data_IF_809500484380
#
_entry.id   IF_809500484380
#
_cell.length_a   1.000
_cell.length_b   1.000
_cell.length_c   1.000
_cell.angle_alpha   90.00
_cell.angle_beta   90.00
_cell.angle_gamma   90.00
#
_symmetry.space_group_name_H-M   'P 1'
#
loop_
_entity.id
_entity.type
_entity.pdbx_description
1 polymer ?
#
# COMPACT_ATOMS: atom_id res chain seq x y z
N UNK A 1 -4.35 -18.72 -4.62
CA UNK A 1 -5.58 -18.17 -3.62
C UNK A 1 -4.82 -16.46 -4.16
N UNK A 2 -5.54 -15.65 -4.30
CA UNK A 2 -4.94 -14.19 -4.07
C UNK A 2 -6.18 -13.41 -3.42
N UNK A 3 -5.87 -12.75 -2.54
CA UNK A 3 -6.61 -12.28 -1.66
C UNK A 3 -6.99 -10.84 -2.69
N UNK A 4 -8.54 -10.50 -2.74
CA UNK A 4 -8.40 -8.95 -3.04
C UNK A 4 -8.10 -7.92 -2.15
N UNK A 5 -7.35 -7.15 -2.52
CA UNK A 5 -7.26 -6.04 -1.40
C UNK A 5 -8.36 -5.04 -1.93
N UNK A 6 -9.37 -4.38 -0.43
CA UNK A 6 -10.10 -3.88 -0.53
C UNK A 6 -9.89 -2.36 -0.87
N UNK A 7 -10.23 -1.69 -1.71
CA UNK A 7 -10.28 -0.30 -2.21
C UNK A 7 -10.81 0.21 -1.05
N UNK A 8 -9.95 1.36 -0.47
CA UNK A 8 -10.72 2.54 0.27
C UNK A 8 -10.28 3.64 -0.01
N UNK A 9 -10.61 4.58 0.28
CA UNK A 9 -10.13 6.28 0.03
C UNK A 9 -9.16 6.90 0.87
N UNK A 10 -9.60 6.12 2.34
CA UNK A 10 -8.50 6.46 3.15
C UNK A 10 -7.37 7.48 3.03
N UNK A 11 -5.78 6.94 1.75
CA UNK A 11 -5.00 8.15 1.41
C UNK A 11 -4.82 8.79 0.94
N UNK A 12 -5.81 8.73 0.18
CA UNK A 12 -6.14 10.04 -0.81
C UNK A 12 -5.63 11.38 -0.52
N UNK A 13 -4.67 11.83 -1.68
CA UNK A 13 -4.04 13.13 -1.43
C UNK A 13 -2.89 13.03 -0.19
N UNK A 14 -2.69 12.05 0.22
CA UNK A 14 -1.27 11.76 1.34
C UNK A 14 -0.48 11.18 0.91
N UNK A 15 1.25 11.85 1.36
CA UNK A 15 2.32 11.17 1.19
C UNK A 15 3.17 10.43 2.18
N UNK A 16 3.33 8.67 1.72
CA UNK A 16 3.72 7.89 2.90
C UNK A 16 4.92 7.23 2.59
N UNK A 17 6.23 7.88 3.29
CA UNK A 17 7.23 7.37 3.41
C UNK A 17 7.27 5.63 3.83
N UNK A 18 7.83 4.53 3.45
CA UNK A 18 8.17 3.41 3.51
C UNK A 18 9.44 3.08 3.80
N UNK A 19 10.25 2.79 4.86
CA UNK A 19 11.30 2.01 4.94
C UNK A 19 11.26 0.34 4.73
N UNK A 20 12.02 -0.09 4.42
CA UNK A 20 12.43 -1.04 3.53
C UNK A 20 11.56 -1.93 2.79
N UNK A 21 11.35 -0.58 2.14
CA UNK A 21 10.37 -1.15 0.40
C UNK A 21 10.58 -2.52 -0.53
N UNK A 22 12.06 -2.41 0.14
CA UNK A 22 12.52 -3.53 -1.47
C UNK A 22 11.99 -4.58 -1.78
N UNK A 23 11.47 -4.95 -0.26
CA UNK A 23 10.82 -6.62 -0.91
C UNK A 23 9.84 -6.63 0.95
N UNK A 24 9.37 -8.14 0.63
CA UNK A 24 8.63 -8.31 1.87
C UNK A 24 7.15 -7.68 2.46
N UNK A 25 7.19 -7.73 3.38
CA UNK A 25 6.43 -6.65 4.12
C UNK A 25 5.90 -4.98 3.76
N UNK A 26 7.13 -4.58 3.73
CA UNK A 26 7.13 -3.27 2.88
C UNK A 26 7.13 -2.97 1.73
N UNK A 27 7.61 -4.05 1.09
CA UNK A 27 6.78 -4.07 -0.78
C UNK A 27 5.23 -3.48 -0.64
N UNK A 28 4.68 -5.04 0.02
CA UNK A 28 3.42 -5.07 0.36
C UNK A 28 2.32 -3.81 0.39
N UNK A 29 2.82 -3.15 1.44
CA UNK A 29 2.55 -2.17 2.21
C UNK A 29 2.61 -0.96 0.81
N UNK A 30 3.59 -0.61 0.63
CA UNK A 30 3.65 0.11 -0.56
C UNK A 30 2.90 0.44 -1.61
N UNK A 31 2.25 -1.01 -2.38
CA UNK A 31 1.27 -1.47 -2.83
C UNK A 31 0.30 -1.14 -2.86
N UNK A 32 0.00 -1.45 -1.49
CA UNK A 32 -1.20 -1.35 -0.57
C UNK A 32 -1.70 0.36 -0.36
N UNK A 33 -1.01 1.04 0.13
CA UNK A 33 -0.96 2.26 -0.31
C UNK A 33 -1.43 3.15 -1.39
N UNK A 34 -0.66 2.84 -2.56
CA UNK A 34 -1.24 3.00 -4.34
C UNK A 34 -2.35 3.04 -4.25
N UNK A 35 -2.80 1.99 -3.94
CA UNK A 35 -4.15 1.75 -4.25
C UNK A 35 -5.34 2.27 -3.52
N UNK A 36 -5.17 2.62 -2.33
CA UNK A 36 -5.71 2.84 -1.34
C UNK A 36 -6.14 4.52 -1.37
N UNK A 37 -5.35 5.45 -2.28
CA UNK A 37 -5.95 6.59 -2.98
C UNK A 37 -4.52 7.66 -2.20
#
# INVERSE_FOLDING_TARGET
MTASVPRSDRLRGRTALVTGAASGIGAAIARHFVLAG
#
